data_IF_062281337196
#
_entry.id   IF_062281337196
#
_cell.length_a   1.000
_cell.length_b   1.000
_cell.length_c   1.000
_cell.angle_alpha   90.00
_cell.angle_beta   90.00
_cell.angle_gamma   90.00
#
_symmetry.space_group_name_H-M   'P 1'
#
loop_
_entity.id
_entity.type
_entity.pdbx_description
1 polymer ?
#
# COMPACT_ATOMS: atom_id res chain seq x y z
N UNK A 1 -14.62 21.17 13.91
CA UNK A 1 -12.79 20.53 14.16
C UNK A 1 -12.92 19.25 15.84
N UNK A 2 -13.53 19.79 16.77
CA UNK A 2 -13.79 18.85 17.99
C UNK A 2 -14.58 18.22 17.35
N UNK A 3 -15.67 18.16 17.22
CA UNK A 3 -17.26 17.02 16.99
C UNK A 3 -16.24 15.69 16.38
N UNK A 4 -15.35 15.81 15.32
CA UNK A 4 -14.49 15.10 14.71
C UNK A 4 -13.38 14.18 16.11
N UNK A 5 -12.80 14.78 16.38
CA UNK A 5 -11.57 14.54 17.09
C UNK A 5 -12.31 14.00 18.35
N UNK A 6 -13.76 14.20 18.84
CA UNK A 6 -14.05 13.39 19.85
C UNK A 6 -14.55 11.93 19.16
N UNK A 7 -15.35 12.06 18.13
CA UNK A 7 -15.77 10.77 17.23
C UNK A 7 -14.35 9.66 16.95
N UNK A 8 -13.41 10.52 16.20
CA UNK A 8 -12.25 9.89 16.16
C UNK A 8 -11.66 9.24 17.67
N UNK A 9 -11.61 9.62 18.59
CA UNK A 9 -10.57 9.61 19.65
C UNK A 9 -11.68 8.65 20.69
N UNK A 10 -13.03 8.50 20.70
CA UNK A 10 -13.79 7.60 20.76
C UNK A 10 -14.17 6.26 20.08
N UNK A 11 -13.52 6.01 19.26
CA UNK A 11 -13.38 5.11 18.35
C UNK A 11 -12.19 4.20 18.66
N UNK A 12 -10.64 5.13 18.48
CA UNK A 12 -9.39 4.45 19.07
C UNK A 12 -9.95 4.28 20.45
N UNK A 13 -10.20 4.76 21.58
CA UNK A 13 -10.82 4.26 23.07
C UNK A 13 -11.47 3.02 22.75
N UNK A 14 -12.68 3.07 22.06
CA UNK A 14 -13.61 2.07 22.20
C UNK A 14 -12.60 0.44 21.49
N UNK A 15 -11.78 0.57 20.62
CA UNK A 15 -11.19 -0.36 20.09
C UNK A 15 -10.06 -1.07 21.60
N UNK A 16 -9.10 0.23 21.71
CA UNK A 16 -7.99 -0.28 22.87
C UNK A 16 -9.04 -0.85 24.15
N UNK A 17 -10.00 -0.36 24.62
CA UNK A 17 -10.60 -1.52 25.54
C UNK A 17 -11.25 -2.49 25.08
N UNK A 18 -11.78 -2.40 23.82
CA UNK A 18 -12.23 -3.76 23.27
C UNK A 18 -11.04 -4.69 23.13
N UNK A 19 -10.09 -4.38 22.38
CA UNK A 19 -8.50 -5.04 22.41
C UNK A 19 -8.12 -6.02 23.78
N UNK A 20 -8.23 -4.48 24.84
CA UNK A 20 -7.69 -4.64 26.25
C UNK A 20 -8.53 -6.31 26.82
N UNK A 21 -9.96 -5.94 26.73
CA UNK A 21 -10.81 -6.99 27.17
C UNK A 21 -10.32 -8.37 26.16
N UNK A 22 -10.38 -8.42 25.41
CA UNK A 22 -10.09 -9.42 24.48
C UNK A 22 -8.13 -9.84 24.53
N UNK A 23 -7.83 -10.20 25.80
CA UNK A 23 -6.55 -9.96 26.25
C UNK A 23 -5.37 -9.70 25.31
N UNK A 24 -5.30 -8.92 24.36
CA UNK A 24 -4.04 -8.84 23.42
C UNK A 24 -3.17 -7.73 24.08
N UNK A 25 -3.72 -7.25 25.06
CA UNK A 25 -2.64 -6.15 26.02
C UNK A 25 -2.82 -6.59 27.74
N UNK A 26 -3.34 -8.05 27.66
CA UNK A 26 -3.20 -8.45 28.94
C UNK A 26 -2.10 -9.66 29.41
N UNK A 27 -2.64 -10.42 30.34
CA UNK A 27 -1.13 -10.97 30.90
C UNK A 27 -0.79 -11.98 29.55
N UNK A 28 0.23 -12.50 30.25
CA UNK A 28 0.86 -13.57 28.83
C UNK A 28 0.25 -15.08 28.82
N UNK A 29 -0.62 -15.07 30.17
CA UNK A 29 -1.43 -16.38 29.71
C UNK A 29 -2.85 -15.82 29.17
N UNK A 30 -3.20 -15.10 28.94
CA UNK A 30 -4.15 -14.62 28.53
C UNK A 30 -4.52 -14.39 26.72
N UNK A 31 -3.35 -13.71 26.53
CA UNK A 31 -2.81 -13.66 25.26
C UNK A 31 -2.44 -15.00 24.41
N UNK A 32 -2.23 -15.82 25.60
CA UNK A 32 -1.68 -17.28 25.05
C UNK A 32 -3.23 -18.01 24.64
N UNK A 33 -3.65 -17.60 25.35
CA UNK A 33 -5.37 -18.37 25.47
C UNK A 33 -5.98 -18.32 23.97
N UNK A 34 -6.25 -16.51 23.87
CA UNK A 34 -6.45 -16.30 22.73
C UNK A 34 -5.90 -16.44 21.57
N UNK A 35 -4.26 -16.47 21.28
CA UNK A 35 -3.70 -17.14 20.48
C UNK A 35 -4.13 -18.90 20.18
N UNK A 36 -4.02 -19.52 20.74
CA UNK A 36 -4.58 -21.06 20.72
C UNK A 36 -6.01 -21.09 20.13
N UNK A 37 -7.22 -20.29 20.74
CA UNK A 37 -7.97 -20.37 20.15
C UNK A 37 -8.75 -19.72 19.19
N UNK A 38 -7.72 -18.43 18.32
CA UNK A 38 -7.52 -18.21 16.96
C UNK A 38 -6.91 -19.24 16.10
N UNK A 39 -5.83 -20.32 16.57
CA UNK A 39 -5.07 -20.76 15.81
C UNK A 39 -6.22 -21.96 15.56
N UNK A 40 -6.84 -22.51 17.26
CA UNK A 40 -7.74 -23.25 16.34
C UNK A 40 -9.20 -23.18 15.86
N UNK A 41 -9.16 -22.01 15.80
CA UNK A 41 -10.38 -21.74 14.40
C UNK A 41 -9.59 -21.97 13.02
N UNK A 42 -8.44 -21.41 13.74
CA UNK A 42 -8.06 -21.05 11.66
C UNK A 42 -7.78 -22.60 11.31
N UNK A 43 -7.07 -23.64 12.01
CA UNK A 43 -6.57 -24.33 11.59
C UNK A 43 -7.27 -25.22 10.76
N UNK A 44 -8.34 -25.49 10.73
CA UNK A 44 -9.37 -26.32 9.43
C UNK A 44 -9.23 -25.64 8.52
N UNK A 45 -9.26 -24.17 7.62
CA UNK A 45 -9.13 -23.22 6.97
C UNK A 45 -7.95 -23.44 6.27
N UNK A 46 -6.52 -22.78 7.56
CA UNK A 46 -5.04 -23.64 6.55
C UNK A 46 -4.84 -24.79 6.24
N UNK A 47 -5.39 -26.20 6.75
CA UNK A 47 -5.44 -27.42 5.97
C UNK A 47 -6.24 -27.14 4.75
N UNK A 48 -7.05 -26.37 5.11
CA UNK A 48 -8.04 -26.74 3.46
C UNK A 48 -7.41 -25.75 2.32
N UNK A 49 -7.01 -24.85 3.09
CA UNK A 49 -6.12 -24.02 1.77
C UNK A 49 -4.48 -25.06 1.51
N UNK A 50 -3.99 -25.47 2.41
CA UNK A 50 -2.68 -26.39 2.27
C UNK A 50 -2.99 -27.33 1.19
N UNK A 51 -4.42 -28.35 1.35
CA UNK A 51 -4.88 -29.20 0.19
C UNK A 51 -5.33 -28.40 -1.10
N UNK A 52 -5.64 -27.51 -1.70
CA UNK A 52 -5.87 -26.91 -2.55
C UNK A 52 -4.34 -25.97 -3.64
N UNK A 53 -3.32 -26.16 -2.77
CA UNK A 53 -1.85 -25.82 -3.08
C UNK A 53 -1.37 -26.69 -3.80
N UNK A 54 -0.83 -26.54 -5.37
CA UNK A 54 -0.34 -27.30 -5.78
C UNK A 54 1.28 -27.45 -5.75
N UNK A 55 2.21 -26.65 -4.01
CA UNK A 55 3.10 -26.81 -3.85
C UNK A 55 3.09 -26.83 -2.37
N UNK A 56 4.86 -27.66 -1.64
CA UNK A 56 5.20 -27.93 -0.68
C UNK A 56 5.39 -26.09 0.40
N UNK A 57 4.05 -25.84 1.03
CA UNK A 57 4.11 -24.62 1.54
C UNK A 57 5.48 -25.02 2.29
N UNK A 58 6.56 -23.83 2.21
CA UNK A 58 7.59 -23.83 3.25
C UNK A 58 7.44 -24.00 4.52
N UNK A 59 8.28 -24.37 5.45
CA UNK A 59 8.17 -24.56 7.31
C UNK A 59 7.85 -22.95 7.38
N UNK A 60 6.46 -22.65 8.38
CA UNK A 60 6.63 -21.33 8.97
C UNK A 60 7.43 -20.97 9.96
N UNK A 61 7.91 -19.66 9.50
CA UNK A 61 9.04 -19.74 10.61
C UNK A 61 9.34 -19.75 11.55
N UNK A 62 10.13 -19.75 12.50
CA UNK A 62 9.90 -20.40 14.29
C UNK A 62 9.50 -19.10 14.60
N UNK A 63 9.38 -18.75 15.59
CA UNK A 63 8.43 -17.91 16.44
C UNK A 63 9.66 -16.18 16.74
N UNK A 64 10.78 -17.26 16.83
CA UNK A 64 12.28 -16.26 16.91
C UNK A 64 12.08 -15.35 15.34
N UNK A 65 12.18 -16.31 14.39
CA UNK A 65 12.59 -15.88 13.26
C UNK A 65 11.09 -14.91 13.07
N UNK A 66 9.67 -15.00 12.92
CA UNK A 66 8.96 -14.19 13.10
C UNK A 66 9.09 -13.01 13.42
N UNK A 67 9.74 -12.81 14.92
CA UNK A 67 10.65 -11.93 15.32
C UNK A 67 11.70 -10.93 14.73
N UNK A 68 11.92 -11.52 14.40
CA UNK A 68 13.32 -10.86 13.26
C UNK A 68 12.57 -10.09 12.14
N UNK A 69 11.79 -11.21 11.28
CA UNK A 69 11.39 -10.68 10.24
C UNK A 69 10.55 -9.25 10.35
N UNK A 70 9.73 -9.60 11.54
CA UNK A 70 8.53 -8.07 11.72
C UNK A 70 9.62 -7.17 12.01
N UNK A 71 10.67 -6.77 12.94
CA UNK A 71 11.52 -6.17 12.98
C UNK A 71 12.19 -5.46 11.90
N UNK A 72 12.58 -6.46 10.91
CA UNK A 72 13.67 -5.68 9.74
C UNK A 72 12.11 -5.29 8.92
N UNK A 73 11.07 -5.84 8.55
CA UNK A 73 9.87 -5.34 7.65
C UNK A 73 9.53 -3.89 8.37
N UNK A 74 9.61 -3.64 9.64
CA UNK A 74 9.35 -2.53 10.22
C UNK A 74 10.31 -1.13 9.89
N UNK A 75 11.37 -1.44 9.73
CA UNK A 75 12.62 -0.76 10.22
C UNK A 75 12.79 -0.27 8.14
N UNK A 76 12.55 -1.47 7.54
CA UNK A 76 12.77 -1.10 6.09
C UNK A 76 11.48 -0.57 5.54
N UNK A 77 10.15 -0.58 6.29
CA UNK A 77 9.13 -0.39 6.45
C UNK A 77 9.13 1.32 6.49
N UNK A 78 9.51 2.05 7.56
CA UNK A 78 9.98 3.29 8.04
C UNK A 78 10.68 3.76 7.10
N UNK A 79 12.02 3.27 6.67
CA UNK A 79 13.04 3.94 5.78
C UNK A 79 12.38 4.22 4.36
N UNK A 80 11.61 2.92 4.10
CA UNK A 80 10.85 3.19 2.99
C UNK A 80 10.27 4.66 2.70
N UNK A 81 9.39 4.66 3.71
CA UNK A 81 7.88 5.61 3.45
C UNK A 81 8.88 7.02 3.70
N UNK A 82 9.99 7.00 4.34
CA UNK A 82 10.60 8.33 4.72
C UNK A 82 11.27 8.90 3.16
N UNK A 83 11.67 7.76 2.61
CA UNK A 83 12.51 7.69 1.49
C UNK A 83 11.46 8.61 0.29
N UNK A 84 10.01 7.88 0.13
CA UNK A 84 8.86 7.96 -0.64
C UNK A 84 8.58 9.68 -0.34
N UNK A 85 8.62 9.84 1.45
CA UNK A 85 7.99 11.32 1.34
C UNK A 85 9.42 12.21 0.83
N UNK A 86 10.61 11.83 1.19
CA UNK A 86 11.81 12.82 0.43
C UNK A 86 12.10 12.83 -1.10
N UNK A 87 11.46 11.80 -1.68
CA UNK A 87 11.62 11.59 -2.67
C UNK A 87 10.25 12.03 -3.66
N UNK A 88 8.98 12.07 -3.20
CA UNK A 88 7.71 13.22 -3.77
C UNK A 88 7.76 14.24 -4.18
N UNK A 89 8.95 15.23 -4.11
CA UNK A 89 8.39 16.42 -4.63
C UNK A 89 9.11 16.17 -6.14
N UNK A 90 10.10 15.07 -6.31
CA UNK A 90 10.73 14.49 -7.45
C UNK A 90 9.95 13.91 -8.65
N UNK A 91 9.08 13.12 -7.68
CA UNK A 91 7.73 12.45 -8.59
C UNK A 91 6.97 13.57 -8.93
N UNK A 92 6.56 14.63 -8.16
CA UNK A 92 5.28 15.66 -8.11
C UNK A 92 6.09 16.44 -9.42
N UNK A 93 7.63 16.79 -9.52
CA UNK A 93 7.87 17.44 -9.74
C UNK A 93 8.09 16.87 -12.08
N UNK A 94 7.77 15.58 -11.81
CA UNK A 94 8.03 15.33 -12.90
C UNK A 94 6.82 14.35 -13.52
N UNK A 95 5.74 14.33 -12.69
CA UNK A 95 4.44 14.91 -12.84
C UNK A 95 3.88 15.21 -13.98
N UNK A 96 4.22 16.99 -13.21
CA UNK A 96 3.95 18.23 -13.30
C UNK A 96 4.57 18.51 -14.74
N UNK A 97 5.51 17.98 -15.33
CA UNK A 97 6.51 18.16 -16.60
C UNK A 97 5.58 17.32 -17.32
N UNK A 98 5.37 16.06 -17.34
CA UNK A 98 4.51 15.54 -18.24
C UNK A 98 3.44 15.72 -18.58
N UNK A 99 2.45 16.62 -17.48
CA UNK A 99 1.27 16.77 -17.27
C UNK A 99 1.52 18.49 -18.41
N UNK A 100 2.09 19.04 -18.35
CA UNK A 100 2.54 20.53 -19.31
C UNK A 100 3.07 19.94 -20.65
N UNK A 101 4.02 18.94 -20.67
CA UNK A 101 4.41 18.36 -22.06
C UNK A 101 3.07 18.00 -22.94
N UNK A 102 2.24 17.70 -22.46
CA UNK A 102 1.24 16.61 -22.79
C UNK A 102 0.12 17.98 -23.29
N UNK A 103 -0.15 18.89 -22.42
CA UNK A 103 -1.53 19.97 -22.43
C UNK A 103 -0.58 20.77 -23.72
N UNK A 104 0.51 20.87 -23.87
CA UNK A 104 1.74 21.82 -24.88
C UNK A 104 1.61 20.91 -26.39
N UNK A 105 1.69 19.95 -26.42
CA UNK A 105 1.75 18.78 -27.60
C UNK A 105 0.33 18.71 -27.87
N UNK A 106 -0.77 18.69 -27.19
CA UNK A 106 -2.29 18.94 -27.33
C UNK A 106 -2.77 20.48 -28.01
N UNK A 107 -1.74 21.29 -27.66
CA UNK A 107 -2.13 22.49 -27.89
C UNK A 107 -1.30 22.95 -29.13
N UNK A 108 -0.40 22.21 -29.81
CA UNK A 108 0.28 22.18 -30.86
C UNK A 108 -0.37 21.32 -32.00
N UNK A 109 -0.98 20.32 -31.61
CA UNK A 109 -1.89 18.94 -32.51
C UNK A 109 -3.20 20.17 -33.63
N UNK A 110 -3.73 21.20 -33.65
CA UNK A 110 -4.24 21.93 -34.65
C UNK A 110 -3.47 22.87 -35.18
N UNK A 111 -2.19 22.84 -34.91
CA UNK A 111 -1.47 23.71 -35.52
C UNK A 111 -0.69 22.91 -36.59
N UNK A 112 -0.17 21.88 -36.31
CA UNK A 112 0.97 20.67 -37.65
C UNK A 112 0.05 20.34 -38.34
N UNK A 113 -1.39 20.00 -38.02
CA UNK A 113 -2.15 19.61 -39.03
C UNK A 113 -2.44 20.42 -40.42
N UNK A 114 -2.39 21.80 -39.77
CA UNK A 114 -2.51 22.87 -41.02
C UNK A 114 -1.44 23.04 -41.78
N UNK A 115 -0.16 22.74 -41.15
CA UNK A 115 1.36 22.88 -42.13
C UNK A 115 1.32 21.75 -42.84
N UNK A 116 1.51 20.91 -42.41
CA UNK A 116 1.67 19.39 -43.41
C UNK A 116 0.62 19.46 -44.42
N UNK A 117 -0.87 20.00 -44.35
CA UNK A 117 -1.08 19.48 -45.61
C UNK A 117 -0.75 20.67 -46.50
N UNK A 118 0.11 21.92 -45.85
CA UNK A 118 0.19 22.87 -46.69
C UNK A 118 1.30 22.67 -47.47
N UNK A 119 2.31 22.26 -46.81
CA UNK A 119 3.61 21.72 -47.28
C UNK A 119 3.77 20.77 -48.42
N UNK A 120 2.75 19.46 -47.93
CA UNK A 120 2.49 18.60 -49.38
C UNK A 120 1.67 18.89 -50.64
N UNK A 121 1.04 19.99 -50.48
CA UNK A 121 0.36 20.84 -51.43
C UNK A 121 1.52 21.60 -52.15
N UNK A 122 2.53 21.72 -51.90
CA UNK A 122 3.16 22.85 -52.27
C UNK A 122 4.59 22.27 -52.80
N UNK A 123 4.75 21.16 -52.60
CA UNK A 123 5.76 20.18 -53.13
C UNK A 123 5.12 19.68 -54.48
N UNK A 124 4.17 19.10 -54.68
CA UNK A 124 3.51 18.37 -55.58
C UNK A 124 3.01 19.56 -56.91
N UNK A 125 3.27 20.71 -56.29
CA UNK A 125 3.45 21.72 -57.68
C UNK A 125 4.00 22.43 -58.18
N UNK A 126 5.70 21.58 -58.13
CA UNK A 126 6.82 22.47 -58.58
C UNK A 126 7.27 20.70 -59.40
#
# INVERSE_FOLDING_TARGET
MVFGLLVRGGLVAGAVYYTRKAGVWGNTEQTDKLYNDVKGQLSPYVQQAKNKLPFELPQLPKVGEMRFLAKHYYNEGVKNSFRFVHMLPCYAGRGLKKLKDTFEDFAKSPAIAASEHQQHAQQAAK
#
